data_IF_179789755443
#
_entry.id   IF_179789755443
#
_cell.length_a   1.000
_cell.length_b   1.000
_cell.length_c   1.000
_cell.angle_alpha   90.00
_cell.angle_beta   90.00
_cell.angle_gamma   90.00
#
_symmetry.space_group_name_H-M   'P 1'
#
loop_
_entity.id
_entity.type
_entity.pdbx_description
1 polymer ?
#
# COMPACT_ATOMS: atom_id res chain seq x y z
N UNK A 1 -30.27 10.88 18.70
CA UNK A 1 -30.67 10.14 17.78
C UNK A 1 -31.28 11.15 16.48
N UNK A 2 -31.04 12.33 15.62
CA UNK A 2 -29.60 11.74 14.61
C UNK A 2 -30.69 11.61 12.93
N UNK A 3 -30.55 12.83 12.66
CA UNK A 3 -30.92 13.35 11.30
C UNK A 3 -31.03 12.60 10.23
N UNK A 4 -32.23 12.39 9.41
CA UNK A 4 -32.61 12.91 8.28
C UNK A 4 -32.12 13.42 7.54
N UNK A 5 -31.63 13.61 6.24
CA UNK A 5 -31.00 14.40 5.56
C UNK A 5 -31.78 14.83 4.23
N UNK A 6 -32.43 15.90 4.43
CA UNK A 6 -33.16 16.58 3.09
C UNK A 6 -32.87 17.29 2.17
N UNK A 7 -32.92 16.56 0.85
CA UNK A 7 -33.14 16.92 -0.57
C UNK A 7 -32.91 19.00 -0.67
N UNK A 8 -32.18 19.50 -1.91
CA UNK A 8 -32.33 20.12 -2.82
C UNK A 8 -31.00 20.86 -3.40
N UNK A 9 -31.22 20.49 -5.34
CA UNK A 9 -31.86 20.40 -6.06
C UNK A 9 -30.91 20.88 -7.49
N UNK A 10 -31.73 21.18 -8.41
CA UNK A 10 -32.85 21.67 -9.37
C UNK A 10 -32.19 21.11 -10.22
N UNK A 11 -33.50 20.72 -11.42
CA UNK A 11 -34.17 20.40 -12.83
C UNK A 11 -33.62 21.92 -13.62
N UNK A 12 -33.13 22.05 -14.31
CA UNK A 12 -33.92 23.09 -15.43
C UNK A 12 -33.54 22.40 -16.90
N UNK A 13 -33.94 21.97 -18.03
CA UNK A 13 -34.55 22.13 -19.20
C UNK A 13 -34.18 23.34 -19.98
N UNK A 14 -33.41 23.45 -20.94
CA UNK A 14 -33.51 24.36 -21.78
C UNK A 14 -32.97 23.66 -23.36
N UNK A 15 -33.86 23.65 -24.22
CA UNK A 15 -33.91 23.18 -26.03
C UNK A 15 -32.65 24.59 -26.45
N UNK A 16 -32.67 24.32 -27.86
CA UNK A 16 -32.38 24.59 -28.61
C UNK A 16 -31.08 25.77 -28.81
N UNK A 17 -30.68 25.69 -29.98
CA UNK A 17 -29.60 26.48 -30.25
C UNK A 17 -28.57 26.63 -31.35
N UNK A 18 -28.79 26.14 -32.52
CA UNK A 18 -27.64 26.09 -33.48
C UNK A 18 -26.96 27.72 -33.22
N UNK A 19 -25.69 27.26 -33.61
CA UNK A 19 -25.10 28.39 -34.38
C UNK A 19 -23.55 28.59 -34.24
N UNK A 20 -22.78 28.18 -35.69
CA UNK A 20 -21.89 27.86 -35.97
C UNK A 20 -21.29 29.94 -36.20
N UNK A 21 -19.99 29.93 -35.21
CA UNK A 21 -18.98 30.85 -36.09
C UNK A 21 -18.07 30.68 -35.69
N UNK A 22 -17.46 30.41 -36.99
CA UNK A 22 -15.68 30.74 -37.62
C UNK A 22 -15.43 31.91 -36.78
N UNK A 23 -14.09 32.05 -36.15
CA UNK A 23 -13.31 32.68 -35.37
C UNK A 23 -11.88 32.28 -35.36
N UNK A 24 -11.37 33.24 -36.31
CA UNK A 24 -10.00 33.57 -36.35
C UNK A 24 -9.35 33.88 -35.35
N UNK A 25 -8.64 33.26 -33.86
CA UNK A 25 -7.86 34.01 -33.50
C UNK A 25 -6.36 33.44 -32.70
N UNK A 26 -5.37 34.25 -33.80
CA UNK A 26 -4.40 33.92 -33.36
C UNK A 26 -3.69 34.92 -32.05
N UNK A 27 -3.14 33.87 -31.53
CA UNK A 27 -2.77 34.26 -29.96
C UNK A 27 -1.86 33.58 -29.62
N UNK A 28 -0.52 32.92 -29.73
CA UNK A 28 -0.11 32.73 -29.07
C UNK A 28 0.73 32.52 -27.39
N UNK A 29 0.25 32.32 -26.34
CA UNK A 29 1.42 32.40 -24.92
C UNK A 29 2.60 31.18 -25.10
N UNK A 30 3.61 32.28 -24.78
CA UNK A 30 5.70 31.70 -24.99
C UNK A 30 4.98 30.47 -23.74
N UNK A 31 5.82 29.66 -24.29
CA UNK A 31 6.61 28.39 -23.18
C UNK A 31 7.98 29.08 -22.59
N UNK A 32 7.46 28.97 -21.40
CA UNK A 32 8.59 29.59 -20.36
C UNK A 32 9.95 28.42 -20.39
N UNK A 33 10.51 28.92 -21.26
CA UNK A 33 12.07 27.65 -20.42
C UNK A 33 12.45 28.27 -19.83
N UNK A 34 12.22 27.34 -18.86
CA UNK A 34 12.18 27.59 -17.35
C UNK A 34 13.07 26.48 -17.04
N UNK A 35 14.52 26.28 -16.63
CA UNK A 35 15.37 25.20 -16.51
C UNK A 35 15.22 25.71 -14.77
N UNK A 36 14.15 24.96 -14.45
CA UNK A 36 13.84 24.99 -13.10
C UNK A 36 14.23 23.77 -12.74
N UNK A 37 15.52 23.03 -12.00
CA UNK A 37 15.93 21.77 -12.19
C UNK A 37 14.73 21.73 -10.88
N UNK A 38 13.49 21.40 -10.95
CA UNK A 38 12.85 20.28 -10.21
C UNK A 38 13.17 18.77 -10.02
N UNK A 39 14.12 18.98 -9.05
CA UNK A 39 14.48 18.26 -8.05
C UNK A 39 13.39 17.90 -7.53
N UNK A 40 12.41 17.05 -7.80
CA UNK A 40 11.42 16.06 -7.49
C UNK A 40 12.49 14.84 -6.29
N UNK A 41 12.60 15.52 -5.21
CA UNK A 41 13.00 14.74 -3.96
C UNK A 41 11.95 13.68 -4.27
N UNK A 42 12.23 12.51 -4.86
CA UNK A 42 12.62 11.24 -5.31
C UNK A 42 12.69 11.29 -3.97
N UNK A 43 11.46 11.01 -2.90
CA UNK A 43 11.74 10.26 -1.74
C UNK A 43 11.45 8.86 -2.61
N UNK A 44 12.78 8.14 -2.12
CA UNK A 44 12.85 6.84 -1.94
C UNK A 44 11.46 6.07 -2.20
N UNK A 45 10.56 5.45 -2.56
CA UNK A 45 9.88 5.01 -2.17
C UNK A 45 10.37 3.74 -2.81
N UNK A 46 10.46 3.31 -1.31
CA UNK A 46 11.26 2.21 -0.88
C UNK A 46 10.78 0.73 -2.50
N UNK A 47 11.78 0.33 -3.14
CA UNK A 47 11.26 -0.44 -4.06
C UNK A 47 10.22 -1.44 -3.75
N UNK A 48 9.20 -1.51 -3.99
CA UNK A 48 8.15 -2.28 -3.99
C UNK A 48 8.49 -3.54 -3.15
N UNK A 49 8.21 -3.69 -1.62
CA UNK A 49 8.70 -4.95 -0.99
C UNK A 49 8.23 -6.08 -2.03
N UNK A 50 8.84 -6.63 -2.58
CA UNK A 50 8.46 -8.08 -3.78
C UNK A 50 7.48 -8.26 -2.72
N UNK A 51 6.16 -8.61 -3.47
CA UNK A 51 5.20 -8.98 -3.69
C UNK A 51 4.96 -10.43 -3.26
N UNK A 52 4.98 -10.85 -2.37
CA UNK A 52 5.59 -12.45 -2.10
C UNK A 52 4.32 -12.43 -1.20
N UNK A 53 3.76 -13.76 -1.98
CA UNK A 53 2.53 -14.29 -2.19
C UNK A 53 2.53 -14.90 -0.69
N UNK A 54 1.92 -14.13 0.39
CA UNK A 54 1.03 -14.64 1.62
C UNK A 54 0.47 -15.68 1.78
N UNK A 55 1.81 -16.76 2.30
CA UNK A 55 0.42 -18.31 2.56
C UNK A 55 -0.81 -18.65 3.05
N UNK A 56 -2.11 -18.75 2.72
CA UNK A 56 -3.11 -18.51 3.00
C UNK A 56 -3.17 -19.02 4.02
N UNK A 57 -4.17 -18.29 5.31
CA UNK A 57 -4.20 -18.37 6.38
C UNK A 57 -3.08 -17.69 7.23
N UNK A 58 -2.09 -16.94 6.84
CA UNK A 58 -1.26 -16.30 7.36
C UNK A 58 -1.52 -15.00 7.07
N UNK A 59 -0.72 -13.92 7.91
CA UNK A 59 -0.77 -12.86 7.90
C UNK A 59 0.81 -12.76 7.76
N UNK A 60 1.69 -11.63 6.63
CA UNK A 60 3.09 -11.24 7.41
C UNK A 60 2.96 -9.49 7.04
N UNK A 61 3.74 -9.11 7.94
CA UNK A 61 4.13 -7.65 7.82
C UNK A 61 5.37 -7.58 8.12
N UNK A 62 6.33 -6.62 7.27
CA UNK A 62 7.57 -6.26 7.82
C UNK A 62 7.87 -4.85 7.87
N UNK A 63 8.11 -5.00 9.21
CA UNK A 63 8.56 -3.87 10.07
C UNK A 63 9.75 -3.72 10.08
N UNK A 64 10.13 -2.38 11.12
CA UNK A 64 11.75 -2.05 11.25
C UNK A 64 12.38 -3.32 12.42
N UNK A 65 11.53 -3.45 13.11
CA UNK A 65 11.19 -4.91 14.23
C UNK A 65 11.68 -6.21 13.75
N UNK A 66 11.73 -6.05 11.84
CA UNK A 66 11.46 -7.46 11.68
C UNK A 66 10.37 -7.77 10.77
N UNK A 67 10.45 -9.15 10.59
CA UNK A 67 9.26 -9.87 10.12
C UNK A 67 7.99 -10.26 10.93
N UNK A 68 6.80 -9.91 10.61
CA UNK A 68 6.06 -10.21 11.79
C UNK A 68 4.87 -11.11 11.15
N UNK A 69 4.54 -12.38 11.87
CA UNK A 69 3.78 -13.40 11.54
C UNK A 69 2.90 -13.64 12.09
N UNK A 70 1.71 -13.85 11.97
CA UNK A 70 -0.27 -13.90 12.42
C UNK A 70 -0.25 -15.12 11.70
N UNK A 71 -1.55 -15.71 12.08
CA UNK A 71 -2.20 -16.93 11.70
C UNK A 71 -3.54 -15.83 11.60
N UNK A 72 -4.66 -16.51 10.71
CA UNK A 72 -5.84 -15.97 10.24
C UNK A 72 -6.70 -16.51 11.56
N UNK A 73 -6.59 -17.08 11.92
CA UNK A 73 -7.67 -18.09 13.22
C UNK A 73 -6.94 -19.55 13.19
N UNK A 74 -7.32 -20.01 14.27
CA UNK A 74 -6.58 -19.45 15.63
C UNK A 74 -5.04 -18.75 15.59
N UNK A 75 -4.94 -17.76 16.03
CA UNK A 75 -3.57 -17.13 16.42
C UNK A 75 -2.36 -17.95 17.23
N UNK A 76 -1.77 -17.85 17.01
CA UNK A 76 -0.22 -18.83 17.33
C UNK A 76 -0.01 -18.70 18.63
N UNK A 77 0.22 -19.58 19.33
CA UNK A 77 0.49 -19.54 20.42
C UNK A 77 1.89 -19.64 20.55
N UNK A 78 2.75 -19.43 21.94
CA UNK A 78 3.85 -19.66 22.20
C UNK A 78 4.89 -20.29 21.99
N UNK A 79 4.09 -21.77 22.03
CA UNK A 79 4.75 -23.19 21.69
C UNK A 79 4.67 -23.45 19.80
N UNK A 80 4.25 -22.14 18.90
CA UNK A 80 3.98 -22.58 17.71
C UNK A 80 5.10 -22.09 17.05
N UNK A 81 6.16 -21.72 17.52
CA UNK A 81 7.08 -20.42 16.45
C UNK A 81 7.87 -21.84 15.14
N UNK A 82 8.20 -23.00 15.41
CA UNK A 82 8.00 -23.68 14.33
C UNK A 82 7.43 -23.45 13.04
N UNK A 83 6.05 -23.44 13.25
CA UNK A 83 5.23 -23.50 12.46
C UNK A 83 5.27 -22.12 11.49
N UNK A 84 5.42 -20.93 12.38
CA UNK A 84 5.89 -19.11 11.78
C UNK A 84 6.92 -19.11 11.49
N UNK A 85 7.86 -19.71 11.14
CA UNK A 85 8.98 -19.97 11.01
C UNK A 85 8.87 -20.71 9.40
N UNK A 86 8.39 -21.90 9.30
CA UNK A 86 7.96 -21.88 7.77
C UNK A 86 7.07 -21.40 7.10
N UNK A 87 6.11 -20.32 8.14
CA UNK A 87 5.25 -19.76 7.10
C UNK A 87 5.82 -18.71 6.22
N UNK A 88 7.11 -17.92 7.30
CA UNK A 88 7.74 -16.97 6.84
C UNK A 88 8.99 -17.56 6.03
N UNK A 89 9.61 -18.80 6.04
CA UNK A 89 10.38 -19.00 5.27
C UNK A 89 9.75 -19.71 4.11
N UNK A 90 8.70 -19.92 4.11
CA UNK A 90 7.77 -20.08 2.39
C UNK A 90 7.64 -18.25 1.88
N UNK A 91 7.21 -17.31 2.58
CA UNK A 91 7.37 -16.05 2.23
C UNK A 91 8.90 -15.34 1.72
N UNK A 92 9.81 -15.75 2.61
CA UNK A 92 11.23 -15.21 2.05
C UNK A 92 12.13 -16.03 1.46
N UNK A 93 11.23 -16.76 0.29
CA UNK A 93 11.88 -17.55 -0.57
C UNK A 93 13.20 -18.15 -0.29
N UNK A 94 14.04 -18.42 -1.49
CA UNK A 94 15.49 -19.47 -1.65
C UNK A 94 16.36 -18.84 -0.19
N UNK A 95 16.23 -17.31 0.02
CA UNK A 95 17.20 -17.08 1.52
C UNK A 95 16.69 -17.50 2.51
N UNK A 96 15.26 -17.66 3.13
CA UNK A 96 14.58 -18.04 3.99
C UNK A 96 14.67 -17.05 4.78
N UNK A 97 14.39 -17.61 6.01
CA UNK A 97 14.40 -16.48 7.23
C UNK A 97 15.50 -16.37 8.61
N UNK A 98 16.14 -15.09 8.45
CA UNK A 98 16.88 -15.21 9.21
C UNK A 98 15.91 -14.97 10.78
N UNK A 99 16.21 -16.53 11.48
CA UNK A 99 16.18 -16.86 12.76
C UNK A 99 16.90 -17.27 13.71
N UNK A 100 16.38 -17.18 14.93
CA UNK A 100 17.76 -16.64 15.69
C UNK A 100 17.54 -16.77 17.58
N UNK A 101 18.35 -16.71 18.43
CA UNK A 101 17.73 -16.12 19.64
C UNK A 101 16.95 -15.23 19.89
N UNK A 102 16.43 -14.45 18.71
CA UNK A 102 15.77 -12.73 19.06
C UNK A 102 14.75 -12.92 18.33
N UNK A 103 14.05 -14.17 18.22
CA UNK A 103 12.86 -14.52 17.53
C UNK A 103 12.27 -14.65 19.18
N UNK A 104 10.81 -13.38 18.95
CA UNK A 104 10.12 -13.78 20.01
C UNK A 104 8.59 -14.01 19.96
N UNK A 105 7.12 -14.43 20.75
CA UNK A 105 6.32 -14.65 20.45
C UNK A 105 5.79 -13.19 21.21
N UNK A 106 4.66 -12.31 20.37
CA UNK A 106 4.06 -11.18 20.84
C UNK A 106 2.65 -11.23 21.05
N UNK A 107 1.96 -11.46 21.65
CA UNK A 107 0.31 -10.93 21.56
C UNK A 107 -0.38 -12.16 19.99
N UNK A 108 -0.16 -12.85 19.89
CA UNK A 108 -0.76 -13.92 18.85
C UNK A 108 -0.01 -14.09 17.80
N UNK A 109 1.47 -13.07 17.54
CA UNK A 109 2.63 -13.47 16.68
C UNK A 109 3.72 -13.33 16.83
N UNK A 110 4.53 -14.20 16.02
CA UNK A 110 6.29 -14.30 15.91
C UNK A 110 6.56 -13.43 15.14
N UNK A 111 7.35 -12.68 16.01
CA UNK A 111 8.56 -11.84 15.11
C UNK A 111 9.42 -11.81 14.66
N UNK A 112 10.20 -11.81 13.69
CA UNK A 112 11.42 -12.50 13.28
C UNK A 112 12.72 -11.19 13.25
N UNK A 113 13.28 -10.78 14.16
CA UNK A 113 13.86 -9.38 14.04
C UNK A 113 15.19 -9.54 12.46
N UNK A 114 15.54 -10.56 12.41
CA UNK A 114 16.35 -10.83 11.44
C UNK A 114 15.82 -10.49 10.41
N UNK A 115 14.35 -11.13 9.90
CA UNK A 115 14.03 -10.93 8.95
C UNK A 115 13.89 -11.87 7.61
N UNK A 116 13.51 -11.34 6.53
CA UNK A 116 14.50 -12.50 5.70
C UNK A 116 15.80 -12.04 4.75
N UNK A 117 16.63 -13.20 4.43
CA UNK A 117 17.97 -13.47 4.00
C UNK A 117 18.01 -13.28 2.42
#
# INVERSE_FOLDING_TARGET
MTQFATYRGWNVRRLGGIFAVLALGACAPASPTGTGTGQAVQARVAAPAQLRAVPEGYQIAQSPAGVIVTRSQPPFGDAEGAEAKRAVQAWCGTGGVASGPDDYFQNGSWIFPGGCK
#
